data_IF_616945249687
#
_entry.id   IF_616945249687
#
_cell.length_a   1.000
_cell.length_b   1.000
_cell.length_c   1.000
_cell.angle_alpha   90.00
_cell.angle_beta   90.00
_cell.angle_gamma   90.00
#
_symmetry.space_group_name_H-M   'P 1'
#
loop_
_entity.id
_entity.type
_entity.pdbx_description
1 polymer ?
#
# COMPACT_ATOMS: atom_id res chain seq x y z
N UNK A 1 -4.00 18.52 62.96
CA UNK A 1 -2.32 17.94 61.60
C UNK A 1 -2.62 17.41 60.52
N UNK A 2 -3.92 16.61 60.52
CA UNK A 2 -3.69 15.79 59.42
C UNK A 2 -4.27 15.99 57.87
N UNK A 3 -4.98 17.22 58.08
CA UNK A 3 -5.45 18.15 56.39
C UNK A 3 -4.67 18.25 55.31
N UNK A 4 -3.78 18.47 56.27
CA UNK A 4 -2.15 19.50 55.09
C UNK A 4 -1.63 18.71 54.41
N UNK A 5 -1.55 17.38 55.26
CA UNK A 5 -0.60 16.12 54.44
C UNK A 5 -1.14 15.60 52.84
N UNK A 6 -2.42 15.51 53.08
CA UNK A 6 -3.55 14.96 52.05
C UNK A 6 -3.49 15.86 50.72
N UNK A 7 -3.35 16.94 51.18
CA UNK A 7 -3.74 17.79 50.17
C UNK A 7 -2.18 17.77 48.67
N UNK A 8 -1.07 17.63 49.80
CA UNK A 8 0.10 17.60 49.52
C UNK A 8 0.49 16.19 48.24
N UNK A 9 0.02 14.85 48.79
CA UNK A 9 0.14 14.07 47.95
C UNK A 9 -0.83 13.78 47.02
N UNK A 10 -2.09 14.41 47.30
CA UNK A 10 -3.37 14.76 45.84
C UNK A 10 -2.65 15.72 44.34
N UNK A 11 -2.01 16.56 45.59
CA UNK A 11 -1.19 17.24 44.58
C UNK A 11 -0.04 16.78 43.34
N UNK A 12 0.58 16.18 44.36
CA UNK A 12 1.61 15.26 43.61
C UNK A 12 1.34 14.33 42.87
N UNK A 13 -0.04 13.45 42.35
CA UNK A 13 -0.24 13.14 41.80
C UNK A 13 -0.66 13.25 41.07
N UNK A 14 -1.22 13.99 40.43
CA UNK A 14 -2.17 14.74 40.24
C UNK A 14 -0.76 16.04 38.56
N UNK A 15 0.39 15.79 39.39
CA UNK A 15 1.12 16.49 38.49
C UNK A 15 1.68 15.10 37.72
N UNK A 16 2.30 14.40 38.83
CA UNK A 16 2.62 12.89 37.92
C UNK A 16 1.51 12.29 36.77
N UNK A 17 0.01 12.30 36.83
CA UNK A 17 -0.90 11.92 35.66
C UNK A 17 -0.76 12.96 34.37
N UNK A 18 -0.48 14.22 34.65
CA UNK A 18 -0.43 15.27 33.64
C UNK A 18 0.89 15.21 32.40
N UNK A 19 1.81 14.92 33.53
CA UNK A 19 3.11 14.68 32.95
C UNK A 19 3.38 13.49 31.75
N UNK A 20 2.41 12.50 31.83
CA UNK A 20 1.99 11.24 30.80
C UNK A 20 1.52 11.33 29.66
N UNK A 21 0.92 12.79 29.58
CA UNK A 21 0.21 12.89 28.56
C UNK A 21 0.56 14.28 27.63
N UNK A 22 1.32 13.87 26.63
CA UNK A 22 1.30 14.86 25.79
C UNK A 22 0.20 15.78 25.25
N UNK A 23 -0.27 16.77 25.68
CA UNK A 23 -1.14 17.67 25.48
C UNK A 23 -1.21 18.55 24.53
N UNK A 24 -1.49 18.16 23.42
CA UNK A 24 -1.96 19.75 22.45
C UNK A 24 -1.87 20.98 22.89
N UNK A 25 -1.15 21.98 22.28
CA UNK A 25 -1.49 23.22 22.26
C UNK A 25 -3.09 23.64 22.09
N UNK A 26 -3.87 23.08 21.35
CA UNK A 26 -5.10 23.15 21.43
C UNK A 26 -5.79 22.85 23.09
N UNK A 27 -5.52 21.93 23.51
CA UNK A 27 -6.06 21.50 25.29
C UNK A 27 -5.84 22.80 26.26
N UNK A 28 -4.40 23.32 25.80
CA UNK A 28 -4.61 24.30 27.23
C UNK A 28 -5.36 25.71 26.64
N UNK A 29 -5.84 25.88 25.59
CA UNK A 29 -6.64 26.87 25.36
C UNK A 29 -7.83 27.17 25.53
N UNK A 30 -8.26 25.85 26.27
CA UNK A 30 -9.53 25.47 26.91
C UNK A 30 -9.76 26.11 28.15
N UNK A 31 -8.70 25.71 28.81
CA UNK A 31 -8.72 25.74 30.18
C UNK A 31 -8.71 27.42 31.11
N UNK A 32 -10.19 28.02 31.32
CA UNK A 32 -9.97 29.49 31.13
C UNK A 32 -8.74 29.89 32.65
N UNK A 33 -7.92 30.26 31.86
CA UNK A 33 -7.03 31.15 33.22
C UNK A 33 -6.84 32.47 32.16
N UNK A 34 -6.52 33.44 32.99
CA UNK A 34 -6.04 34.14 32.46
C UNK A 34 -4.74 34.97 31.56
N UNK A 35 -4.32 35.58 30.89
CA UNK A 35 -3.57 35.37 29.73
C UNK A 35 -2.01 35.59 31.16
N UNK A 36 -2.09 35.92 32.01
CA UNK A 36 -0.96 36.01 33.12
C UNK A 36 -0.76 34.41 33.62
N UNK A 37 -2.18 33.48 34.66
CA UNK A 37 -2.30 32.83 34.26
C UNK A 37 -1.64 31.33 33.74
N UNK A 38 -1.76 31.83 32.44
CA UNK A 38 -1.49 30.95 31.10
C UNK A 38 0.29 31.15 31.11
N UNK A 39 0.64 32.58 31.15
CA UNK A 39 2.28 32.59 31.32
C UNK A 39 2.93 31.89 32.57
N UNK A 40 2.41 32.20 33.72
CA UNK A 40 2.69 31.48 34.94
C UNK A 40 2.52 29.47 34.79
N UNK A 41 2.06 29.42 34.04
CA UNK A 41 1.77 27.71 34.06
C UNK A 41 2.53 27.43 32.76
N UNK A 42 2.76 27.88 31.89
CA UNK A 42 3.53 28.15 30.88
C UNK A 42 5.34 28.14 31.33
N UNK A 43 5.60 29.40 32.38
CA UNK A 43 6.87 28.82 32.77
C UNK A 43 7.28 27.98 34.02
N UNK A 44 6.23 27.48 34.10
CA UNK A 44 6.36 25.88 35.20
C UNK A 44 6.45 24.92 34.34
N UNK A 45 6.06 25.27 32.75
CA UNK A 45 6.82 24.20 32.02
C UNK A 45 7.93 24.15 31.19
N UNK A 46 8.65 25.54 31.07
CA UNK A 46 9.86 26.18 31.07
C UNK A 46 11.24 25.20 31.65
N UNK A 47 11.03 23.89 32.34
CA UNK A 47 11.89 22.74 32.38
C UNK A 47 11.51 21.86 31.91
N UNK A 48 10.52 21.45 30.77
CA UNK A 48 10.12 19.80 30.73
C UNK A 48 11.10 19.07 29.53
N UNK A 49 11.87 18.30 29.72
CA UNK A 49 12.78 17.89 29.03
C UNK A 49 12.14 17.54 27.64
N UNK A 50 11.18 18.06 27.01
CA UNK A 50 11.52 17.77 25.15
C UNK A 50 12.02 19.01 24.37
N UNK A 51 12.93 19.33 24.81
CA UNK A 51 13.70 20.77 24.41
C UNK A 51 13.68 20.59 22.77
N UNK A 52 14.06 21.27 22.01
CA UNK A 52 13.68 21.47 20.58
C UNK A 52 14.50 20.14 20.07
N UNK A 53 15.44 19.85 20.90
CA UNK A 53 16.75 19.44 20.22
C UNK A 53 16.27 18.07 20.61
N UNK A 54 15.46 17.64 21.65
CA UNK A 54 15.54 16.35 22.25
C UNK A 54 13.94 15.74 20.92
N UNK A 55 13.06 16.84 20.55
CA UNK A 55 12.04 16.47 19.51
C UNK A 55 13.34 16.06 18.45
N UNK A 56 14.06 17.19 17.95
CA UNK A 56 14.85 17.19 16.75
C UNK A 56 15.76 15.45 16.78
N UNK A 57 16.08 15.00 18.07
CA UNK A 57 16.52 13.59 17.33
C UNK A 57 15.61 12.75 17.47
N UNK A 58 14.47 12.91 17.94
CA UNK A 58 13.59 11.55 17.84
C UNK A 58 13.09 11.69 16.53
N UNK A 59 12.62 12.51 15.49
CA UNK A 59 12.29 12.85 14.31
C UNK A 59 13.93 12.51 13.41
N UNK A 60 14.65 12.74 14.06
CA UNK A 60 16.34 12.33 13.26
C UNK A 60 16.14 10.92 12.99
N UNK A 61 16.00 10.24 14.48
CA UNK A 61 15.83 8.65 14.55
C UNK A 61 15.22 8.21 13.75
N UNK A 62 13.60 8.51 13.76
CA UNK A 62 12.35 7.80 12.98
C UNK A 62 12.64 8.08 11.30
N UNK A 63 13.11 9.21 11.00
CA UNK A 63 13.82 9.52 9.71
C UNK A 63 14.40 8.23 9.23
N UNK A 64 15.72 7.91 10.15
CA UNK A 64 16.64 7.20 10.34
C UNK A 64 16.10 5.46 9.68
N UNK A 65 15.39 5.52 10.89
CA UNK A 65 14.87 4.09 10.78
C UNK A 65 13.43 3.93 9.89
N UNK A 66 12.67 5.16 9.28
CA UNK A 66 12.22 4.74 7.86
C UNK A 66 12.98 4.38 6.95
N UNK A 67 13.81 5.10 6.75
CA UNK A 67 15.08 4.58 5.44
C UNK A 67 15.05 3.37 5.76
N UNK A 68 15.57 2.47 6.56
CA UNK A 68 15.85 1.26 6.46
C UNK A 68 14.74 0.40 6.66
N UNK A 69 13.45 0.71 7.29
CA UNK A 69 12.40 0.03 6.80
C UNK A 69 11.79 0.19 5.09
N UNK A 70 12.50 1.53 4.90
CA UNK A 70 12.19 1.70 3.23
C UNK A 70 12.95 0.48 2.59
N UNK A 71 13.94 0.56 2.57
CA UNK A 71 15.02 -0.20 2.08
C UNK A 71 15.21 -2.04 2.30
N UNK A 72 14.48 -1.75 3.44
CA UNK A 72 14.30 -3.53 3.24
C UNK A 72 12.60 -4.27 2.73
N UNK A 73 11.83 -3.00 2.65
CA UNK A 73 10.45 -2.76 2.10
C UNK A 73 10.35 -3.40 0.54
N UNK A 74 12.04 -2.45 0.11
CA UNK A 74 11.70 -2.45 -1.14
C UNK A 74 12.77 -3.87 -1.73
N UNK A 75 13.44 -4.13 -0.81
CA UNK A 75 14.43 -5.23 -1.16
C UNK A 75 13.52 -6.98 -0.51
N UNK A 76 12.75 -6.69 -0.40
CA UNK A 76 11.43 -7.66 -0.23
C UNK A 76 10.74 -7.93 -1.00
N UNK A 77 10.30 -6.80 -1.88
CA UNK A 77 9.65 -6.49 -3.18
C UNK A 77 10.22 -6.97 -4.08
N UNK A 78 11.82 -6.65 -4.41
CA UNK A 78 12.61 -7.57 -5.29
C UNK A 78 12.68 -8.91 -5.11
N UNK A 79 12.77 -9.43 -3.63
CA UNK A 79 12.97 -10.65 -3.64
C UNK A 79 11.29 -11.62 -3.85
N UNK A 80 10.17 -10.69 -3.82
CA UNK A 80 8.64 -11.19 -3.98
C UNK A 80 8.51 -11.80 -5.65
N UNK A 81 9.11 -10.78 -6.01
CA UNK A 81 8.64 -10.71 -7.98
C UNK A 81 10.02 -11.61 -8.42
N UNK A 82 11.28 -12.04 -7.90
CA UNK A 82 12.33 -12.85 -8.18
C UNK A 82 11.06 -14.12 -8.16
N UNK A 83 10.84 -14.55 -7.05
CA UNK A 83 10.35 -15.55 -6.64
C UNK A 83 9.12 -16.42 -7.18
N UNK A 84 8.23 -15.01 -8.04
CA UNK A 84 7.15 -15.35 -8.54
C UNK A 84 7.19 -15.74 -9.91
N UNK A 85 8.15 -14.68 -10.22
CA UNK A 85 8.87 -14.88 -11.93
C UNK A 85 9.07 -16.53 -11.70
N UNK A 86 10.28 -16.55 -11.10
CA UNK A 86 11.16 -18.10 -10.87
C UNK A 86 10.52 -19.21 -10.94
N UNK A 87 9.69 -18.85 -10.21
CA UNK A 87 8.10 -20.27 -10.07
C UNK A 87 7.40 -20.64 -11.17
N UNK A 88 7.30 -19.72 -12.20
CA UNK A 88 6.29 -19.20 -13.13
C UNK A 88 5.40 -19.30 -13.32
N UNK A 89 4.70 -18.62 -11.99
CA UNK A 89 3.41 -18.11 -11.77
C UNK A 89 3.03 -17.02 -12.53
N UNK A 90 4.13 -16.50 -12.61
CA UNK A 90 3.58 -15.17 -13.75
C UNK A 90 4.20 -15.29 -14.98
N UNK A 91 4.51 -16.93 -15.56
CA UNK A 91 5.06 -16.85 -17.16
C UNK A 91 4.76 -15.84 -18.25
N UNK A 92 3.50 -15.95 -17.85
CA UNK A 92 2.33 -15.01 -19.61
C UNK A 92 2.38 -13.39 -18.90
N UNK A 93 2.76 -12.99 -17.75
CA UNK A 93 3.39 -11.45 -18.03
C UNK A 93 4.60 -11.18 -17.99
N UNK A 94 4.57 -9.59 -19.14
CA UNK A 94 5.78 -9.05 -19.50
C UNK A 94 6.02 -8.11 -18.37
N UNK A 95 7.60 -7.85 -18.13
CA UNK A 95 7.66 -6.97 -17.22
C UNK A 95 8.36 -5.90 -17.89
N UNK A 96 8.19 -4.53 -17.62
CA UNK A 96 9.23 -3.01 -17.91
C UNK A 96 9.95 -3.02 -16.61
N UNK A 97 10.63 -4.29 -16.37
CA UNK A 97 11.55 -3.91 -14.77
C UNK A 97 10.98 -3.98 -13.75
N UNK A 98 10.93 -2.98 -12.66
CA UNK A 98 10.33 -3.35 -11.70
C UNK A 98 9.24 -2.15 -11.99
N UNK A 99 8.94 -1.84 -12.97
CA UNK A 99 7.89 -0.45 -12.90
C UNK A 99 6.47 -1.34 -13.33
N UNK A 100 5.90 -1.78 -14.32
CA UNK A 100 4.72 -2.19 -14.35
C UNK A 100 4.98 -3.67 -14.88
N UNK A 101 3.50 -4.57 -14.42
CA UNK A 101 3.52 -5.85 -15.26
C UNK A 101 2.62 -5.52 -16.08
N UNK A 102 2.91 -6.18 -17.57
CA UNK A 102 1.61 -5.92 -18.61
C UNK A 102 1.35 -7.48 -19.37
N UNK A 103 0.14 -7.77 -19.34
CA UNK A 103 -0.51 -8.82 -20.23
C UNK A 103 -1.87 -8.33 -20.89
N UNK A 104 -1.67 -9.42 -22.27
CA UNK A 104 -2.60 -9.10 -23.46
C UNK A 104 -3.64 -10.84 -23.36
N UNK A 105 -4.65 -10.27 -22.97
CA UNK A 105 -5.45 -11.66 -23.35
C UNK A 105 -6.76 -11.79 -24.49
N UNK A 106 -6.70 -12.29 -25.28
CA UNK A 106 -7.68 -12.44 -25.96
C UNK A 106 -9.11 -13.77 -25.74
N UNK A 107 -10.07 -13.18 -26.25
CA UNK A 107 -11.40 -14.11 -26.09
C UNK A 107 -12.12 -14.44 -27.72
N UNK A 108 -12.71 -15.27 -27.13
CA UNK A 108 -13.77 -15.56 -28.30
C UNK A 108 -14.74 -14.61 -28.93
N UNK A 109 -15.52 -13.83 -28.08
CA UNK A 109 -16.39 -12.70 -28.19
C UNK A 109 -16.19 -11.87 -27.27
N UNK A 110 -17.12 -10.89 -27.14
CA UNK A 110 -16.96 -8.91 -26.15
C UNK A 110 -18.41 -10.17 -25.11
N UNK A 111 -18.89 -10.69 -25.30
CA UNK A 111 -20.08 -11.77 -23.75
C UNK A 111 -18.75 -12.08 -23.09
N UNK A 112 -17.93 -13.11 -23.86
CA UNK A 112 -16.69 -14.01 -22.55
C UNK A 112 -15.69 -12.82 -22.11
N UNK A 113 -15.75 -11.74 -22.53
CA UNK A 113 -15.18 -10.42 -22.41
C UNK A 113 -15.36 -10.31 -21.13
N UNK A 114 -16.43 -9.24 -21.38
CA UNK A 114 -17.53 -9.12 -20.48
C UNK A 114 -18.00 -10.09 -18.64
N UNK A 115 -17.53 -11.10 -18.91
CA UNK A 115 -17.80 -11.69 -17.89
C UNK A 115 -16.40 -12.20 -17.47
N UNK A 116 -15.54 -12.07 -17.76
CA UNK A 116 -13.81 -12.19 -17.62
C UNK A 116 -13.52 -11.00 -16.49
N UNK A 117 -14.11 -9.87 -17.21
CA UNK A 117 -13.75 -8.30 -17.06
C UNK A 117 -14.58 -8.15 -15.59
N UNK A 118 -15.85 -8.41 -15.49
CA UNK A 118 -16.70 -8.57 -14.25
C UNK A 118 -15.74 -9.17 -12.79
N UNK A 119 -15.80 -10.43 -13.09
CA UNK A 119 -14.63 -11.31 -12.18
C UNK A 119 -13.35 -10.28 -12.18
N UNK A 120 -12.70 -9.90 -13.07
CA UNK A 120 -11.40 -9.33 -12.57
C UNK A 120 -11.56 -8.10 -11.87
N UNK A 121 -12.84 -7.07 -12.33
CA UNK A 121 -13.28 -6.00 -11.52
C UNK A 121 -13.00 -6.43 -10.21
N UNK A 122 -14.27 -7.33 -9.50
CA UNK A 122 -14.26 -7.41 -8.50
C UNK A 122 -13.22 -8.08 -7.34
N UNK A 123 -12.20 -8.72 -7.91
CA UNK A 123 -10.79 -8.68 -7.89
C UNK A 123 -10.07 -7.95 -7.28
N UNK A 124 -10.12 -6.72 -7.91
CA UNK A 124 -8.75 -5.51 -7.80
C UNK A 124 -9.65 -4.61 -6.89
N UNK A 125 -11.17 -4.57 -6.95
CA UNK A 125 -12.18 -3.69 -5.48
C UNK A 125 -11.67 -4.60 -4.31
N UNK A 126 -11.92 -6.10 -4.39
CA UNK A 126 -11.38 -7.04 -2.91
C UNK A 126 -10.08 -6.73 -2.36
N UNK A 127 -9.17 -6.22 -3.26
CA UNK A 127 -7.63 -5.65 -2.93
C UNK A 127 -7.72 -4.24 -2.63
N UNK A 128 -8.51 -3.73 -3.20
CA UNK A 128 -8.22 -2.05 -2.98
C UNK A 128 -7.30 -1.24 -4.18
N UNK A 129 -6.93 -2.20 -5.15
CA UNK A 129 -5.82 -2.00 -5.93
C UNK A 129 -6.52 -2.47 -7.59
N UNK A 130 -6.08 -1.39 -8.69
CA UNK A 130 -7.15 -1.40 -9.57
C UNK A 130 -5.76 -1.34 -10.86
N UNK A 131 -6.13 -1.84 -11.70
CA UNK A 131 -5.27 -2.04 -12.55
C UNK A 131 -5.67 -1.36 -14.00
N UNK A 132 -4.86 -0.74 -14.73
CA UNK A 132 -4.91 0.03 -16.22
C UNK A 132 -5.63 -1.13 -17.32
N UNK A 133 -6.68 -0.72 -17.91
CA UNK A 133 -7.32 -1.61 -19.03
C UNK A 133 -7.45 -1.43 -20.14
N UNK A 134 -6.98 -1.73 -20.98
CA UNK A 134 -7.58 -1.31 -22.47
C UNK A 134 -8.39 -2.41 -23.09
N UNK A 135 -9.26 -1.85 -23.71
CA UNK A 135 -10.20 -2.97 -24.55
C UNK A 135 -9.86 -2.43 -26.14
N UNK A 136 -9.33 -3.55 -26.87
CA UNK A 136 -9.74 -3.68 -27.96
C UNK A 136 -10.39 -4.78 -29.18
N UNK A 137 -11.33 -4.19 -29.61
CA UNK A 137 -11.67 -5.55 -30.13
C UNK A 137 -12.31 -6.95 -29.20
N UNK A 138 -11.84 -8.01 -29.01
CA UNK A 138 -11.60 -9.11 -28.54
C UNK A 138 -10.69 -9.80 -27.51
N UNK A 139 -9.67 -8.16 -27.60
CA UNK A 139 -8.62 -8.67 -26.55
C UNK A 139 -8.75 -7.48 -25.86
N UNK A 140 -8.03 -7.56 -24.29
CA UNK A 140 -7.82 -6.90 -23.17
C UNK A 140 -6.50 -6.90 -23.02
N UNK A 141 -6.08 -5.82 -22.90
CA UNK A 141 -4.75 -5.35 -22.42
C UNK A 141 -4.94 -5.17 -21.02
N UNK A 142 -3.83 -5.38 -19.72
CA UNK A 142 -3.69 -4.77 -18.35
C UNK A 142 -2.32 -4.82 -17.96
N UNK A 143 -2.32 -3.37 -17.54
CA UNK A 143 -1.54 -2.76 -16.56
C UNK A 143 -1.51 -2.83 -15.87
N UNK A 144 -0.79 -3.41 -14.63
CA UNK A 144 -0.34 -3.05 -13.31
C UNK A 144 0.93 -2.08 -13.16
N UNK A 145 0.76 -1.47 -12.30
CA UNK A 145 1.68 -0.70 -11.25
C UNK A 145 0.81 -0.13 -10.10
N UNK A 146 1.76 0.10 -8.75
CA UNK A 146 1.32 0.52 -7.15
C UNK A 146 1.51 2.23 -7.96
N UNK A 147 0.91 3.26 -7.50
CA UNK A 147 0.77 4.67 -7.62
C UNK A 147 1.66 4.82 -6.27
N UNK A 148 1.34 4.11 -5.07
CA UNK A 148 1.40 3.95 -3.77
C UNK A 148 2.78 4.20 -3.65
N UNK A 149 3.78 3.44 -4.60
CA UNK A 149 4.83 2.71 -4.52
C UNK A 149 6.20 3.23 -5.29
N UNK A 150 5.82 4.36 -5.42
CA UNK A 150 6.59 5.46 -6.35
C UNK A 150 6.72 4.98 -7.70
N UNK A 151 5.29 4.85 -8.04
CA UNK A 151 5.09 3.61 -9.68
C UNK A 151 5.94 2.69 -10.09
N UNK A 152 6.25 1.62 -8.67
CA UNK A 152 7.18 0.24 -9.03
C UNK A 152 5.71 -0.55 -8.49
N UNK A 153 6.18 -2.07 -9.36
CA UNK A 153 5.24 -3.21 -9.02
C UNK A 153 5.41 -3.13 -7.45
N UNK A 154 3.99 -3.71 -6.57
CA UNK A 154 4.17 -4.28 -5.26
C UNK A 154 3.77 -5.32 -5.51
N UNK A 155 3.76 -5.92 -3.62
CA UNK A 155 2.92 -7.17 -3.99
C UNK A 155 1.46 -7.17 -3.91
N UNK A 156 0.77 -6.46 -4.05
CA UNK A 156 -0.44 -6.29 -4.36
C UNK A 156 -0.50 -6.39 -6.22
N UNK A 157 0.37 -5.49 -7.36
CA UNK A 157 0.19 -6.10 -8.68
C UNK A 157 0.34 -7.15 -8.26
N UNK A 158 1.70 -8.51 -7.41
CA UNK A 158 1.46 -9.63 -8.06
C UNK A 158 0.63 -10.61 -7.61
N UNK A 159 -0.27 -10.36 -6.92
CA UNK A 159 -1.62 -11.24 -6.01
C UNK A 159 -2.77 -10.79 -7.06
N UNK A 160 -2.63 -9.31 -7.66
CA UNK A 160 -3.43 -9.34 -8.60
C UNK A 160 -3.12 -10.40 -10.45
N UNK A 161 -2.16 -9.50 -10.13
CA UNK A 161 -1.29 -10.52 -11.57
C UNK A 161 -1.99 -12.02 -11.42
N UNK A 162 -1.48 -12.54 -10.47
CA UNK A 162 -1.83 -14.38 -9.97
C UNK A 162 -3.12 -14.63 -9.91
N UNK A 163 -3.54 -13.80 -9.31
CA UNK A 163 -5.86 -13.58 -9.33
C UNK A 163 -6.53 -13.70 -11.07
N UNK A 164 -5.85 -12.63 -11.73
CA UNK A 164 -6.27 -12.86 -13.07
C UNK A 164 -5.88 -14.26 -13.81
N UNK A 165 -4.77 -14.51 -13.95
CA UNK A 165 -4.27 -16.22 -14.43
C UNK A 165 -5.15 -17.27 -13.67
N UNK A 166 -5.72 -17.27 -12.47
CA UNK A 166 -6.51 -18.07 -12.20
C UNK A 166 -7.58 -17.84 -12.38
N UNK A 167 -8.30 -16.64 -13.10
CA UNK A 167 -9.49 -16.42 -13.53
C UNK A 167 -9.79 -16.67 -15.12
N UNK A 168 -8.37 -16.39 -15.40
CA UNK A 168 -8.38 -16.75 -16.91
C UNK A 168 -8.07 -18.71 -17.42
N UNK A 169 -7.71 -19.13 -16.63
CA UNK A 169 -7.03 -19.96 -16.78
C UNK A 169 -8.90 -21.07 -16.06
N UNK A 170 -9.45 -20.35 -15.53
CA UNK A 170 -10.79 -20.98 -14.72
C UNK A 170 -11.90 -21.50 -16.08
N UNK A 171 -12.07 -19.85 -17.13
CA UNK A 171 -12.47 -19.67 -18.01
C UNK A 171 -12.19 -20.40 -19.74
N UNK A 172 -10.70 -20.82 -19.09
CA UNK A 172 -10.06 -21.37 -20.84
C UNK A 172 -10.84 -22.51 -21.19
N UNK A 173 -11.49 -23.66 -20.61
CA UNK A 173 -11.81 -24.52 -21.44
C UNK A 173 -12.74 -24.22 -22.32
N UNK A 174 -13.82 -22.85 -21.63
CA UNK A 174 -15.23 -22.53 -21.89
C UNK A 174 -14.54 -21.80 -23.17
N UNK A 175 -13.49 -21.42 -23.24
CA UNK A 175 -12.53 -20.07 -24.73
C UNK A 175 -12.67 -21.25 -25.74
N UNK A 176 -11.59 -22.03 -25.61
CA UNK A 176 -11.62 -23.43 -26.26
C UNK A 176 -12.60 -23.73 -26.96
N UNK A 177 -13.38 -24.34 -26.43
CA UNK A 177 -14.62 -25.31 -26.83
C UNK A 177 -15.61 -24.31 -28.30
N UNK A 178 -15.88 -22.78 -27.48
CA UNK A 178 -16.28 -21.30 -28.03
C UNK A 178 -15.70 -20.80 -29.63
N UNK A 179 -14.61 -21.26 -29.32
CA UNK A 179 -13.28 -21.07 -30.64
C UNK A 179 -13.65 -22.39 -31.72
N UNK A 180 -13.11 -23.41 -31.16
CA UNK A 180 -13.29 -24.55 -31.88
C UNK A 180 -15.21 -24.88 -32.74
N UNK A 181 -15.92 -24.46 -32.22
CA UNK A 181 -17.25 -24.51 -32.29
C UNK A 181 -17.40 -23.27 -34.12
N UNK A 182 -16.57 -22.18 -33.95
CA UNK A 182 -16.69 -21.37 -35.29
C UNK A 182 -15.42 -22.00 -35.90
N UNK A 183 -14.49 -23.16 -35.81
CA UNK A 183 -13.23 -23.28 -36.64
C UNK A 183 -11.94 -22.17 -36.31
N UNK A 184 -12.12 -21.27 -34.95
CA UNK A 184 -10.89 -20.39 -34.74
C UNK A 184 -10.19 -20.94 -33.91
N UNK A 185 -9.13 -20.75 -33.76
CA UNK A 185 -8.06 -21.31 -32.79
C UNK A 185 -7.78 -19.61 -31.74
N UNK A 186 -7.37 -20.23 -30.48
CA UNK A 186 -6.98 -18.88 -29.41
C UNK A 186 -5.61 -18.58 -29.10
N UNK A 187 -5.54 -17.28 -30.28
CA UNK A 187 -4.20 -16.92 -30.04
C UNK A 187 -4.08 -16.52 -28.90
N UNK A 188 -2.90 -16.76 -27.79
CA UNK A 188 -1.98 -17.27 -27.47
C UNK A 188 -1.04 -16.37 -27.76
N UNK A 189 -1.09 -15.15 -27.65
CA UNK A 189 0.16 -14.27 -27.67
C UNK A 189 1.31 -14.66 -26.58
N UNK A 190 2.00 -15.35 -26.99
CA UNK A 190 3.35 -15.67 -26.30
C UNK A 190 4.09 -14.01 -25.90
N UNK A 191 4.45 -14.32 -24.29
CA UNK A 191 5.09 -13.28 -23.87
C UNK A 191 6.23 -12.69 -24.44
N UNK A 192 6.24 -11.68 -25.21
CA UNK A 192 7.66 -11.17 -26.23
C UNK A 192 8.45 -10.90 -24.45
N UNK A 193 8.77 -11.78 -24.13
CA UNK A 193 9.98 -11.40 -23.52
C UNK A 193 11.28 -10.26 -24.40
N UNK A 194 11.25 -9.02 -24.13
CA UNK A 194 11.69 -8.03 -24.93
C UNK A 194 12.99 -8.19 -24.32
N UNK A 195 14.29 -8.73 -24.62
CA UNK A 195 15.32 -8.99 -24.94
C UNK A 195 15.71 -7.92 -26.42
N UNK A 196 15.62 -6.53 -25.47
CA UNK A 196 16.22 -5.64 -26.88
C UNK A 196 17.07 -4.68 -25.91
N UNK A 197 18.16 -5.23 -25.10
CA UNK A 197 19.11 -4.60 -24.67
C UNK A 197 20.19 -3.86 -26.17
N UNK A 198 20.07 -2.77 -26.64
CA UNK A 198 21.27 -1.89 -26.93
C UNK A 198 22.52 -1.65 -26.28
#
# INVERSE_FOLDING_TARGET
MLAKTSRHMLSSMKRSAVAQRGFSESYLKNYGSSKKERMELFAQFDGFPQTKAKIKEMKDGFEAQNEVYYQEFMQMNENLLYNMTSSGELELWTFDGTNSLSRSFVFPDLLEIRRFFFEFTDLCESWDHHASVVLTHNRIDISLTSHFNDNQISHLDLQIARGINNLYKKHLPRYERLLAERGEELALEEGKNGDQKQ
#
